data_IF_636066132032
#
_entry.id   IF_636066132032
#
_cell.length_a   1.000
_cell.length_b   1.000
_cell.length_c   1.000
_cell.angle_alpha   90.00
_cell.angle_beta   90.00
_cell.angle_gamma   90.00
#
_symmetry.space_group_name_H-M   'P 1'
#
loop_
_entity.id
_entity.type
_entity.pdbx_description
1 polymer ?
#
# COMPACT_ATOMS: atom_id res chain seq x y z
N UNK A 1 4.45 4.20 -5.70
CA UNK A 1 3.57 3.28 -5.38
C UNK A 1 3.14 2.83 -6.54
N UNK A 2 3.04 1.46 -6.84
CA UNK A 2 1.96 1.22 -7.89
C UNK A 2 1.09 -0.36 -7.54
N UNK A 3 -0.25 0.12 -7.65
CA UNK A 3 -1.42 -0.98 -7.32
C UNK A 3 -1.66 -1.52 -8.68
N UNK A 4 -1.57 -2.81 -8.52
CA UNK A 4 -2.24 -3.54 -9.52
C UNK A 4 -3.21 -4.40 -9.05
N UNK A 5 -4.85 -4.10 -9.84
CA UNK A 5 -6.23 -4.14 -9.80
C UNK A 5 -6.24 -5.67 -9.81
N UNK A 6 -5.67 -6.19 -10.98
CA UNK A 6 -5.74 -7.55 -11.29
C UNK A 6 -5.02 -8.71 -10.46
N UNK A 7 -4.22 -7.86 -9.75
CA UNK A 7 -3.59 -8.80 -8.66
C UNK A 7 -4.43 -8.70 -7.35
N UNK A 8 -4.58 -7.24 -6.90
CA UNK A 8 -5.20 -7.37 -5.36
C UNK A 8 -3.91 -6.73 -4.82
N UNK A 9 -2.85 -5.97 -5.48
CA UNK A 9 -1.81 -6.06 -4.72
C UNK A 9 -1.30 -4.49 -5.01
N UNK A 10 -0.35 -3.97 -4.14
CA UNK A 10 0.19 -2.76 -3.98
C UNK A 10 2.05 -3.10 -3.69
N UNK A 11 2.53 -2.81 -5.04
CA UNK A 11 4.26 -2.84 -4.56
C UNK A 11 4.58 -1.20 -4.42
N UNK A 12 5.41 -1.09 -3.63
CA UNK A 12 5.78 0.51 -2.59
C UNK A 12 7.41 0.18 -3.39
N UNK A 13 8.04 1.27 -4.16
CA UNK A 13 9.50 0.95 -5.06
C UNK A 13 9.94 2.17 -4.62
N UNK A 14 11.57 1.85 -4.19
CA UNK A 14 12.26 3.08 -4.20
C UNK A 14 12.22 3.69 -5.33
N UNK A 15 11.85 4.91 -5.49
CA UNK A 15 12.68 6.05 -6.75
C UNK A 15 13.65 5.82 -7.09
N UNK A 16 14.28 6.01 -5.99
CA UNK A 16 15.85 6.54 -6.79
C UNK A 16 16.87 4.84 -7.09
N UNK A 17 16.31 3.75 -6.33
CA UNK A 17 16.75 2.83 -6.44
C UNK A 17 16.62 1.74 -7.70
N UNK A 18 15.12 2.55 -7.57
CA UNK A 18 14.00 0.91 -8.39
C UNK A 18 13.70 -0.14 -7.87
N UNK A 19 14.57 -0.24 -6.54
CA UNK A 19 14.15 -1.88 -5.73
C UNK A 19 12.54 -1.68 -4.99
N UNK A 20 12.15 -2.71 -5.10
CA UNK A 20 10.80 -3.09 -4.42
C UNK A 20 11.43 -3.20 -2.72
N UNK A 21 11.14 -2.29 -2.13
CA UNK A 21 10.55 -2.32 -0.40
C UNK A 21 9.94 -3.24 -0.15
N UNK A 22 8.54 -3.29 -0.63
CA UNK A 22 7.81 -3.95 -0.19
C UNK A 22 6.10 -4.31 -0.85
N UNK A 23 5.93 -5.13 -0.49
CA UNK A 23 4.18 -5.82 -1.39
C UNK A 23 3.17 -6.06 -0.50
N UNK A 24 2.45 -5.29 -0.54
CA UNK A 24 0.97 -5.66 0.24
C UNK A 24 -0.11 -6.20 -0.45
N UNK A 25 -1.18 -7.26 0.04
CA UNK A 25 -2.04 -7.43 -0.27
C UNK A 25 -3.37 -6.30 0.23
N UNK A 26 -3.94 -5.82 -1.22
CA UNK A 26 -4.90 -4.83 -1.17
C UNK A 26 -6.49 -5.80 -1.35
N UNK A 27 -7.40 -4.29 -1.42
CA UNK A 27 -8.30 -4.56 -1.73
C UNK A 27 -8.84 -3.65 -2.61
N UNK A 28 -9.10 -3.18 -3.89
CA UNK A 28 -9.86 -1.99 -4.61
C UNK A 28 -11.30 -2.24 -4.93
N UNK A 29 -11.93 -1.60 -5.70
CA UNK A 29 -13.73 -1.73 -6.08
C UNK A 29 -13.52 -2.83 -6.70
N UNK A 30 -15.14 -3.42 -5.86
CA UNK A 30 -15.73 -4.79 -6.76
C UNK A 30 -16.57 -4.32 -8.20
N UNK A 31 -16.62 -3.25 -8.44
CA UNK A 31 -17.36 -2.47 -9.18
C UNK A 31 -16.53 -2.21 -10.32
N UNK A 32 -16.85 -2.15 -11.61
CA UNK A 32 -16.38 -1.50 -12.49
C UNK A 32 -15.17 -0.32 -12.42
N UNK A 33 -13.89 -0.21 -13.10
CA UNK A 33 -13.22 0.72 -12.66
C UNK A 33 -13.47 1.81 -13.36
N UNK A 34 -13.66 2.51 -12.28
CA UNK A 34 -14.08 4.16 -12.89
C UNK A 34 -13.57 5.54 -12.38
N UNK A 35 -13.64 6.53 -13.05
CA UNK A 35 -13.45 7.80 -12.21
C UNK A 35 -14.62 8.50 -11.71
N UNK A 36 -15.75 8.35 -12.65
CA UNK A 36 -16.94 8.96 -12.71
C UNK A 36 -17.62 9.41 -11.30
N UNK A 37 -18.45 10.68 -11.07
CA UNK A 37 -18.92 10.38 -9.92
C UNK A 37 -19.69 9.21 -9.88
N UNK A 38 -20.35 9.06 -8.33
CA UNK A 38 -21.38 8.00 -7.87
C UNK A 38 -20.67 6.56 -8.49
N UNK A 39 -19.87 6.64 -9.61
CA UNK A 39 -19.55 4.96 -10.51
C UNK A 39 -19.42 3.79 -8.71
N UNK A 40 -18.32 4.36 -8.24
CA UNK A 40 -18.39 3.54 -7.40
C UNK A 40 -16.68 2.54 -7.51
N UNK A 41 -16.09 3.05 -8.80
CA UNK A 41 -15.72 2.40 -9.38
C UNK A 41 -13.77 3.19 -8.83
N UNK A 42 -12.80 2.08 -9.01
CA UNK A 42 -11.62 2.77 -8.72
C UNK A 42 -10.80 3.16 -9.64
N UNK A 43 -10.27 4.30 -9.50
CA UNK A 43 -10.04 5.44 -10.65
C UNK A 43 -8.40 4.50 -11.17
N UNK A 44 -8.56 4.33 -12.57
CA UNK A 44 -6.82 4.09 -12.85
C UNK A 44 -5.85 5.26 -13.53
N UNK A 45 -4.44 5.34 -13.72
CA UNK A 45 -3.76 5.99 -13.80
C UNK A 45 -2.56 6.60 -13.00
N UNK A 46 -2.17 7.59 -12.96
CA UNK A 46 -1.17 8.29 -11.93
C UNK A 46 -2.05 9.38 -10.98
N UNK A 47 -1.78 9.12 -9.87
CA UNK A 47 -2.30 9.75 -8.81
C UNK A 47 -1.18 10.06 -7.56
N UNK A 48 -1.46 11.34 -6.86
CA UNK A 48 -0.45 11.47 -5.58
C UNK A 48 -0.84 11.24 -4.33
N UNK A 49 -0.51 11.43 -3.51
CA UNK A 49 -0.83 11.15 -1.90
C UNK A 49 -1.15 12.74 -1.48
N UNK A 50 -2.29 13.35 -1.62
CA UNK A 50 -2.24 14.72 -0.98
C UNK A 50 -2.63 15.20 0.00
N UNK A 51 -2.85 14.38 0.99
CA UNK A 51 -3.18 14.45 2.27
C UNK A 51 -2.73 13.11 3.56
N UNK A 52 -2.91 13.22 4.47
CA UNK A 52 -2.09 12.16 5.06
C UNK A 52 -3.66 12.29 6.61
N UNK A 53 -3.76 11.27 7.08
CA UNK A 53 -4.64 11.54 8.37
C UNK A 53 -4.38 10.29 9.04
N UNK A 54 -4.42 10.44 10.50
CA UNK A 54 -4.33 9.21 11.53
C UNK A 54 -3.21 8.87 12.01
N UNK A 55 -1.98 10.58 11.97
CA UNK A 55 -0.58 10.14 12.60
C UNK A 55 -0.94 9.84 14.10
N UNK A 56 -0.29 9.51 14.80
CA UNK A 56 -0.19 9.01 16.01
C UNK A 56 -1.71 8.18 16.40
N UNK A 57 -2.13 7.67 15.75
CA UNK A 57 -3.80 6.60 16.21
C UNK A 57 -3.64 5.38 16.18
N UNK A 58 -3.98 4.79 17.19
CA UNK A 58 -3.75 3.14 17.22
C UNK A 58 -4.30 2.56 15.89
N UNK A 59 -4.08 1.19 15.57
CA UNK A 59 -4.38 0.29 14.93
C UNK A 59 -6.11 0.09 15.46
N UNK A 60 -6.68 0.23 14.25
CA UNK A 60 -8.14 -0.16 14.11
C UNK A 60 -8.79 0.94 14.50
N UNK A 61 -7.96 2.64 14.83
CA UNK A 61 -8.63 3.77 14.95
C UNK A 61 -9.32 3.68 14.01
N UNK A 62 -10.88 4.31 14.33
CA UNK A 62 -12.15 4.53 13.74
C UNK A 62 -11.79 6.13 13.43
N UNK A 63 -12.53 5.94 11.78
CA UNK A 63 -12.44 7.83 11.43
C UNK A 63 -14.02 7.70 10.61
N UNK A 64 -14.21 9.36 11.00
CA UNK A 64 -16.14 9.36 10.02
C UNK A 64 -15.57 10.97 9.34
N UNK A 65 -15.78 11.05 8.49
CA UNK A 65 -15.52 12.39 7.58
C UNK A 65 -14.29 12.47 8.08
N UNK A 66 -13.32 11.42 7.87
CA UNK A 66 -11.54 12.03 8.35
C UNK A 66 -11.28 12.30 9.41
N UNK A 67 -12.58 12.21 10.96
CA UNK A 67 -11.83 12.83 12.03
C UNK A 67 -12.22 11.40 12.83
N UNK A 68 -10.78 11.13 13.71
CA UNK A 68 -10.92 10.36 14.52
C UNK A 68 -12.04 10.27 15.68
N UNK A 69 -13.15 8.97 15.94
CA UNK A 69 -14.24 9.19 16.54
C UNK A 69 -14.00 8.48 18.13
N UNK A 70 -13.21 8.09 18.40
CA UNK A 70 -12.38 7.61 19.84
C UNK A 70 -12.63 5.76 20.08
N UNK A 71 -13.44 5.47 19.26
CA UNK A 71 -13.76 4.02 18.79
C UNK A 71 -12.65 3.40 18.27
N UNK A 72 -11.81 2.01 18.96
CA UNK A 72 -11.35 1.32 18.25
C UNK A 72 -11.55 -0.22 17.85
N UNK A 73 -11.78 -0.67 16.76
CA UNK A 73 -11.69 -1.93 16.26
C UNK A 73 -11.10 -3.29 15.76
N UNK A 74 -11.05 -4.15 16.36
CA UNK A 74 -9.96 -5.49 16.15
C UNK A 74 -10.22 -5.65 14.68
N UNK A 75 -9.61 -6.30 13.81
CA UNK A 75 -9.88 -7.20 12.56
C UNK A 75 -10.96 -8.04 12.79
N UNK A 76 -11.63 -7.73 11.88
CA UNK A 76 -13.36 -8.55 11.81
C UNK A 76 -14.05 -8.58 12.80
N UNK A 77 -13.82 -6.75 13.49
CA UNK A 77 -15.38 -6.72 14.44
C UNK A 77 -16.44 -6.84 13.72
N UNK A 78 -17.80 -7.39 14.19
CA UNK A 78 -19.04 -7.90 13.22
C UNK A 78 -19.64 -6.28 13.49
N UNK A 79 -20.61 -6.15 11.84
CA UNK A 79 -21.15 -5.01 12.10
C UNK A 79 -20.83 -3.96 11.10
N UNK A 80 -20.19 -2.56 11.07
CA UNK A 80 -20.55 -1.56 9.85
C UNK A 80 -18.67 -2.08 9.51
N UNK A 81 -18.51 -1.46 8.37
CA UNK A 81 -16.96 -1.40 8.03
C UNK A 81 -16.65 0.10 7.62
N UNK A 82 -16.05 0.40 9.01
CA UNK A 82 -15.29 1.96 9.30
C UNK A 82 -13.95 1.70 7.96
N UNK A 83 -13.68 2.84 7.97
CA UNK A 83 -12.47 3.15 7.47
C UNK A 83 -11.54 3.34 9.41
N UNK A 84 -10.55 2.23 9.10
CA UNK A 84 -9.79 2.41 10.40
C UNK A 84 -7.98 2.74 9.74
N UNK A 85 -8.02 2.83 11.26
CA UNK A 85 -5.94 3.31 11.60
C UNK A 85 -5.47 4.29 10.78
N UNK A 86 -4.99 4.40 9.42
CA UNK A 86 -4.82 5.24 8.48
C UNK A 86 -5.49 5.56 7.29
N UNK A 87 -5.56 6.81 6.54
CA UNK A 87 -5.50 7.42 5.53
C UNK A 87 -5.07 8.23 4.72
N UNK A 88 -4.46 7.49 3.29
CA UNK A 88 -3.59 8.39 2.49
C UNK A 88 -4.80 8.84 1.13
N UNK A 89 -5.59 10.27 1.01
CA UNK A 89 -6.49 10.76 0.47
C UNK A 89 -5.46 11.34 -0.90
N UNK A 90 -6.31 10.42 -1.91
CA UNK A 90 -5.36 10.56 -3.56
C UNK A 90 -6.36 11.96 -4.24
N UNK A 91 -5.17 12.28 -4.52
CA UNK A 91 -5.49 13.41 -5.93
C UNK A 91 -5.04 12.74 -7.68
N UNK A 92 -5.81 12.88 -8.18
CA UNK A 92 -5.39 12.24 -9.58
C UNK A 92 -4.98 13.29 -9.90
N UNK A 93 -3.93 12.97 -11.14
CA UNK A 93 -3.18 14.04 -12.03
C UNK A 93 -3.23 13.90 -13.15
N UNK A 94 -4.34 13.44 -13.92
CA UNK A 94 -4.67 13.09 -15.04
C UNK A 94 -6.15 13.58 -15.45
N UNK A 95 -6.62 13.91 -16.12
CA UNK A 95 -7.25 14.23 -16.97
C UNK A 95 -8.91 13.19 -16.53
N UNK A 96 -8.50 12.13 -16.52
CA UNK A 96 -9.26 10.12 -16.48
C UNK A 96 -9.83 10.41 -14.98
N UNK A 97 -8.95 10.80 -14.58
CA UNK A 97 -8.54 10.79 -12.91
C UNK A 97 -8.98 11.98 -11.69
N UNK A 98 -9.33 12.75 -12.49
CA UNK A 98 -9.75 14.13 -12.21
C UNK A 98 -10.32 14.32 -10.91
N UNK A 99 -11.79 13.32 -10.65
CA UNK A 99 -12.60 13.52 -9.60
C UNK A 99 -12.07 12.96 -8.52
N UNK A 100 -11.22 11.76 -8.49
CA UNK A 100 -10.35 11.01 -7.31
C UNK A 100 -10.44 11.81 -5.81
N UNK A 101 -9.86 13.16 -5.82
CA UNK A 101 -9.94 13.56 -4.94
C UNK A 101 -11.37 13.83 -4.17
N UNK A 102 -12.35 14.76 -5.44
CA UNK A 102 -13.72 14.92 -4.55
C UNK A 102 -14.57 13.78 -4.59
N UNK A 103 -13.61 12.49 -5.04
CA UNK A 103 -14.79 11.47 -4.86
C UNK A 103 -14.47 10.58 -3.44
N UNK A 104 -13.43 11.37 -3.19
CA UNK A 104 -12.76 10.31 -1.76
C UNK A 104 -12.44 9.37 -1.87
N UNK A 105 -11.29 9.26 -2.71
CA UNK A 105 -10.30 7.91 -2.71
C UNK A 105 -9.04 7.78 -2.28
N UNK A 106 -9.10 6.78 -1.30
CA UNK A 106 -8.15 6.85 -0.77
C UNK A 106 -7.67 5.49 -0.38
N UNK A 107 -6.16 5.38 -0.03
CA UNK A 107 -5.59 3.70 0.39
C UNK A 107 -5.48 4.23 2.43
N UNK A 108 -6.28 3.21 2.74
CA UNK A 108 -7.08 3.17 4.05
C UNK A 108 -6.98 2.16 4.73
N UNK A 109 -7.15 1.54 6.02
CA UNK A 109 -7.24 0.49 6.84
C UNK A 109 -8.53 0.40 6.91
N UNK A 110 -8.60 -1.15 6.76
CA UNK A 110 -10.04 -1.88 6.95
C UNK A 110 -10.26 -2.70 8.23
N UNK A 111 -11.43 -2.40 8.83
CA UNK A 111 -11.82 -3.28 9.94
C UNK A 111 -12.36 -5.25 9.00
N UNK A 112 -12.51 -4.99 7.88
CA UNK A 112 -12.94 -6.55 7.28
C UNK A 112 -11.83 -6.81 6.39
N UNK A 113 -10.13 -7.18 7.44
CA UNK A 113 -9.44 -7.73 6.83
C UNK A 113 -9.50 -8.91 6.20
N UNK A 114 -10.62 -9.79 6.30
CA UNK A 114 -11.09 -11.19 6.15
C UNK A 114 -10.67 -10.81 4.54
N UNK A 115 -11.21 -10.23 3.79
CA UNK A 115 -11.88 -10.09 2.32
C UNK A 115 -10.41 -9.27 1.65
N UNK A 116 -9.19 -8.86 2.35
CA UNK A 116 -8.15 -8.50 1.62
C UNK A 116 -7.28 -9.72 0.80
N UNK A 117 -7.26 -8.92 -0.10
CA UNK A 117 -6.72 -9.67 -1.62
C UNK A 117 -7.95 -9.88 -2.99
N UNK A 118 -9.33 -9.85 -1.94
CA UNK A 118 -10.24 -9.49 -2.89
C UNK A 118 -10.77 -7.88 -3.94
N UNK A 119 -11.14 -7.90 -4.59
CA UNK A 119 -12.29 -6.45 -4.93
C UNK A 119 -13.44 -6.52 -4.03
N UNK A 120 -13.45 -5.59 -3.12
CA UNK A 120 -14.10 -5.67 -2.04
C UNK A 120 -15.20 -4.05 -1.84
N UNK A 121 -13.87 -2.97 -2.05
CA UNK A 121 -14.37 -1.84 -1.67
C UNK A 121 -15.43 -0.96 -2.28
N UNK A 122 -15.52 0.46 -2.37
CA UNK A 122 -16.05 1.01 -2.98
C UNK A 122 -15.49 2.30 -3.91
N UNK A 123 -14.48 1.86 -4.03
CA UNK A 123 -13.64 2.83 -4.60
C UNK A 123 -12.22 2.90 -4.52
N UNK A 124 -12.21 2.81 -2.90
CA UNK A 124 -11.12 3.02 -2.50
C UNK A 124 -10.06 1.65 -2.49
N UNK A 125 -8.55 2.08 -1.88
CA UNK A 125 -7.93 0.72 -1.79
C UNK A 125 -7.80 0.54 -0.19
N UNK A 126 -8.19 -0.85 0.05
CA UNK A 126 -7.94 -1.29 1.49
C UNK A 126 -7.35 -1.92 1.67
N UNK A 127 -6.52 -1.99 2.90
CA UNK A 127 -5.26 -2.74 3.51
C UNK A 127 -5.72 -3.46 4.52
N UNK A 128 -4.98 -3.92 5.07
CA UNK A 128 -4.70 -4.61 6.86
C UNK A 128 -4.30 -3.24 7.64
N UNK A 129 -4.49 -3.41 8.74
CA UNK A 129 -4.42 -2.19 9.80
C UNK A 129 -2.97 -2.23 10.01
N UNK A 130 -2.22 -3.38 9.94
CA UNK A 130 -0.89 -3.34 10.34
C UNK A 130 -0.08 -2.95 9.11
N UNK A 131 -0.37 -2.90 7.60
CA UNK A 131 -0.03 -2.88 6.82
C UNK A 131 -0.24 -1.49 6.52
N UNK A 132 -1.39 -0.68 6.43
CA UNK A 132 -1.57 0.78 5.90
C UNK A 132 -0.32 1.55 6.92
N UNK A 133 -0.04 1.03 8.15
CA UNK A 133 0.22 1.71 9.05
C UNK A 133 1.72 2.11 8.80
N UNK A 134 2.74 1.06 8.23
CA UNK A 134 3.69 0.44 7.89
C UNK A 134 3.70 1.56 6.55
N UNK A 135 3.00 1.60 6.40
CA UNK A 135 2.91 2.61 4.62
C UNK A 135 2.83 3.51 4.80
N UNK A 136 2.00 4.56 5.23
CA UNK A 136 1.89 5.52 5.84
C UNK A 136 3.26 6.19 6.82
N UNK A 137 3.92 5.60 7.27
CA UNK A 137 4.87 5.81 8.19
C UNK A 137 6.10 5.84 7.16
N UNK A 138 6.42 5.45 6.00
CA UNK A 138 7.34 5.91 4.77
C UNK A 138 6.72 6.45 3.69
N UNK A 139 5.71 6.78 3.62
CA UNK A 139 5.01 7.78 2.41
C UNK A 139 4.88 8.90 2.88
N UNK A 140 4.98 10.04 2.06
CA UNK A 140 4.80 11.40 2.25
C UNK A 140 3.61 12.03 1.37
N UNK A 141 2.84 13.54 1.58
CA UNK A 141 2.01 13.91 0.60
C UNK A 141 3.15 14.29 -0.80
N UNK A 142 2.32 14.11 -1.65
CA UNK A 142 3.30 13.89 -2.86
C UNK A 142 3.83 12.70 -3.68
N UNK A 143 3.43 11.74 -2.94
CA UNK A 143 4.07 10.15 -2.88
C UNK A 143 3.35 10.08 -4.39
N UNK A 144 3.74 9.22 -5.81
CA UNK A 144 3.02 8.87 -6.63
C UNK A 144 2.12 7.80 -6.50
N UNK A 145 1.64 7.30 -7.10
CA UNK A 145 0.37 6.49 -7.08
C UNK A 145 0.28 5.70 -8.27
N UNK A 146 0.26 4.79 -8.99
CA UNK A 146 -0.06 4.38 -10.52
C UNK A 146 -0.85 3.39 -9.81
N UNK A 147 -2.18 3.34 -10.51
CA UNK A 147 -2.49 2.43 -10.46
C UNK A 147 -3.23 1.67 -11.79
N UNK A 148 -3.10 0.57 -11.89
CA UNK A 148 -3.05 -0.06 -13.18
C UNK A 148 -3.65 -1.08 -13.18
N UNK A 149 -4.50 -2.18 -14.32
CA UNK A 149 -4.93 -2.98 -14.64
C UNK A 149 -4.13 -3.84 -15.16
N UNK A 150 -2.91 -4.22 -15.07
CA UNK A 150 -1.56 -4.96 -14.95
C UNK A 150 -0.83 -5.71 -14.07
N UNK A 151 -0.73 -6.99 -14.40
CA UNK A 151 0.01 -7.56 -13.17
C UNK A 151 1.54 -6.50 -12.56
N UNK A 152 2.14 -7.39 -11.49
CA UNK A 152 3.33 -5.74 -10.99
C UNK A 152 4.26 -6.42 -11.77
N UNK A 153 4.68 -7.62 -12.30
CA UNK A 153 5.62 -7.80 -13.01
C UNK A 153 5.82 -7.34 -14.46
N UNK A 154 4.93 -6.80 -14.50
CA UNK A 154 4.95 -6.34 -16.35
C UNK A 154 4.88 -4.83 -16.27
N UNK A 155 5.08 -4.25 -14.58
CA UNK A 155 4.76 -2.83 -14.73
C UNK A 155 5.61 -2.11 -13.85
N UNK A 156 6.55 -3.05 -12.91
CA UNK A 156 7.78 -3.02 -12.07
C UNK A 156 8.68 -3.82 -12.30
N UNK A 157 9.91 -3.08 -13.18
CA UNK A 157 10.81 -3.93 -13.37
C UNK A 157 12.05 -4.92 -12.83
N UNK A 158 11.71 -4.32 -11.53
CA UNK A 158 12.54 -4.95 -10.28
C UNK A 158 11.79 -6.25 -9.74
N UNK A 159 10.59 -6.47 -10.46
CA UNK A 159 9.55 -7.82 -10.06
C UNK A 159 9.71 -8.65 -11.15
N UNK A 160 10.53 -8.38 -12.42
CA UNK A 160 10.98 -9.09 -14.05
C UNK A 160 12.05 -9.49 -13.76
N UNK A 161 12.71 -8.99 -12.93
CA UNK A 161 14.58 -9.05 -12.87
C UNK A 161 14.27 -10.32 -12.45
N UNK A 162 15.20 -11.50 -13.15
CA UNK A 162 15.76 -12.86 -12.32
C UNK A 162 16.43 -12.81 -11.10
N UNK A 163 16.05 -13.20 -10.30
CA UNK A 163 16.63 -13.16 -8.91
C UNK A 163 18.32 -13.54 -8.69
N UNK A 164 19.22 -12.16 -9.61
CA UNK A 164 20.37 -12.25 -9.41
C UNK A 164 20.55 -10.81 -8.65
N UNK A 165 20.32 -10.29 -7.73
CA UNK A 165 21.50 -10.14 -7.02
C UNK A 165 20.86 -10.11 -5.18
N UNK A 166 20.99 -11.07 -4.76
CA UNK A 166 21.17 -11.77 -3.46
C UNK A 166 21.43 -12.95 -3.30
N UNK A 167 23.06 -13.10 -3.81
CA UNK A 167 23.48 -14.15 -3.54
C UNK A 167 25.44 -13.46 -4.00
N UNK A 168 25.48 -12.68 -2.53
CA UNK A 168 26.57 -12.01 -2.09
C UNK A 168 26.66 -12.21 -0.61
N UNK A 169 25.91 -13.40 0.29
CA UNK A 169 26.12 -13.81 1.54
C UNK A 169 27.68 -14.15 2.18
N UNK A 170 28.46 -13.49 2.85
CA UNK A 170 29.55 -14.19 3.77
C UNK A 170 30.74 -14.70 3.46
N UNK A 171 31.66 -14.20 3.88
CA UNK A 171 32.51 -15.04 4.99
C UNK A 171 33.93 -14.14 4.18
N UNK A 172 34.45 -13.04 4.73
CA UNK A 172 36.11 -13.00 5.21
C UNK A 172 36.62 -14.17 5.95
N UNK A 173 37.58 -14.86 5.77
CA UNK A 173 38.12 -15.80 6.06
C UNK A 173 39.02 -15.26 7.65
N UNK A 174 39.03 -15.58 8.60
CA UNK A 174 39.54 -15.47 9.89
C UNK A 174 40.98 -15.38 9.88
N UNK A 175 41.35 -14.55 10.83
CA UNK A 175 43.14 -14.98 11.04
C UNK A 175 43.75 -16.21 11.40
N UNK A 176 44.91 -16.06 10.97
CA UNK A 176 45.94 -17.29 11.03
C UNK A 176 46.52 -17.26 12.48
N UNK A 177 46.03 -17.99 13.42
CA UNK A 177 46.50 -17.95 14.74
C UNK A 177 47.92 -19.14 14.53
N UNK A 178 49.07 -19.10 14.06
CA UNK A 178 50.06 -20.33 14.50
C UNK A 178 50.50 -20.61 15.66
N UNK A 179 50.04 -21.17 16.55
CA UNK A 179 50.70 -21.32 18.06
C UNK A 179 51.82 -22.42 17.95
N UNK A 180 53.34 -22.07 17.81
CA UNK A 180 54.00 -23.26 18.04
C UNK A 180 54.73 -23.52 20.03
N UNK A 181 54.27 -24.98 20.25
CA UNK A 181 54.47 -25.79 21.39
C UNK A 181 55.57 -27.49 20.66
N UNK A 182 56.89 -27.38 20.85
CA UNK A 182 57.47 -27.00 21.73
C UNK A 182 58.31 -28.77 21.46
N UNK A 183 59.25 -29.23 22.41
CA UNK A 183 59.93 -28.52 23.58
C UNK A 183 61.38 -28.23 22.96
#
# INVERSE_FOLDING_TARGET
>A
MVVSVSEQRLALVDKERGAVLATYPISTSKFALSDAPGSRGTPLGELEVAQKIGTGAPAGAVFKSRRRTGEILPPNAPGRDPIVSRILWLRGLEAQNRNAYGRYIYIHGTAEEVRIGEPASYGCVRMRSRDVIQLYNVVGPGARVSIVEAPLAAVVPALTAPARALAQVEAGPAESSTAVAGP
#
